data_IF_158613049103
#
_entry.id   IF_158613049103
#
_cell.length_a   1.000
_cell.length_b   1.000
_cell.length_c   1.000
_cell.angle_alpha   90.00
_cell.angle_beta   90.00
_cell.angle_gamma   90.00
#
_symmetry.space_group_name_H-M   'P 1'
#
loop_
_entity.id
_entity.type
_entity.pdbx_description
1 polymer ?
#
# COMPACT_ATOMS: atom_id res chain seq x y z
N UNK A 1 -13.72 -2.96 -19.02
CA UNK A 1 -14.22 -3.34 -19.96
C UNK A 1 -13.21 -1.91 -20.86
N UNK A 2 -13.34 -2.60 -21.31
CA UNK A 2 -12.04 -1.45 -22.25
C UNK A 2 -12.81 -0.33 -23.17
N UNK A 3 -12.46 0.60 -23.30
CA UNK A 3 -13.51 2.01 -23.96
C UNK A 3 -12.51 2.33 -25.33
N UNK A 4 -13.27 2.51 -26.22
CA UNK A 4 -12.93 2.49 -27.67
C UNK A 4 -13.18 4.37 -28.22
N UNK A 5 -11.61 4.89 -27.79
CA UNK A 5 -11.65 6.15 -28.81
C UNK A 5 -12.36 6.13 -30.04
N UNK A 6 -12.51 6.59 -30.64
CA UNK A 6 -12.16 7.07 -32.18
C UNK A 6 -12.39 7.81 -32.62
N UNK A 7 -10.96 8.22 -33.52
CA UNK A 7 -10.52 9.41 -34.03
C UNK A 7 -10.96 9.50 -35.71
N UNK A 8 -11.25 10.13 -35.94
CA UNK A 8 -11.46 10.65 -37.36
C UNK A 8 -11.51 9.73 -38.43
N UNK A 9 -12.31 9.63 -38.99
CA UNK A 9 -12.77 8.51 -40.11
C UNK A 9 -12.32 8.70 -41.45
N UNK A 10 -11.54 10.04 -41.82
CA UNK A 10 -11.14 10.90 -43.08
C UNK A 10 -9.49 10.87 -43.22
N UNK A 11 -9.11 10.01 -42.43
CA UNK A 11 -7.61 10.06 -42.20
C UNK A 11 -7.13 8.50 -41.85
N UNK A 12 -6.86 7.86 -43.19
CA UNK A 12 -6.66 6.34 -42.91
C UNK A 12 -5.38 5.64 -41.85
N UNK A 13 -4.93 6.82 -41.66
CA UNK A 13 -3.64 6.57 -40.43
C UNK A 13 -4.15 6.26 -39.16
N UNK A 14 -5.21 7.17 -38.63
CA UNK A 14 -6.04 7.17 -37.48
C UNK A 14 -6.63 5.29 -36.71
N UNK A 15 -6.04 4.93 -36.09
CA UNK A 15 -6.72 3.76 -35.30
C UNK A 15 -7.31 3.99 -34.37
N UNK A 16 -8.14 3.15 -33.72
CA UNK A 16 -8.56 3.39 -32.42
C UNK A 16 -8.04 3.12 -31.05
N UNK A 17 -8.27 4.19 -30.32
CA UNK A 17 -7.62 4.45 -28.68
C UNK A 17 -8.34 3.59 -27.64
N UNK A 18 -8.07 2.69 -27.30
CA UNK A 18 -8.62 2.00 -25.89
C UNK A 18 -8.33 2.96 -24.71
N UNK A 19 -9.55 3.27 -23.79
CA UNK A 19 -9.13 4.17 -22.72
C UNK A 19 -9.95 3.23 -21.56
N UNK A 20 -9.18 2.69 -20.61
CA UNK A 20 -9.87 1.87 -19.42
C UNK A 20 -10.48 2.97 -18.60
N UNK A 21 -11.76 3.10 -17.68
CA UNK A 21 -12.13 3.89 -17.47
C UNK A 21 -11.73 3.17 -15.58
N UNK A 22 -10.49 3.78 -14.64
CA UNK A 22 -10.28 3.64 -13.61
C UNK A 22 -11.27 4.59 -12.50
N UNK A 23 -12.23 4.02 -12.13
CA UNK A 23 -12.74 4.59 -11.02
C UNK A 23 -12.37 4.87 -9.74
N UNK A 24 -11.84 6.21 -9.44
CA UNK A 24 -10.79 6.34 -8.17
C UNK A 24 -11.63 5.66 -6.80
N UNK A 25 -12.86 5.13 -6.76
CA UNK A 25 -13.73 5.26 -5.70
C UNK A 25 -14.16 3.61 -5.15
N UNK A 26 -13.83 2.67 -5.95
CA UNK A 26 -14.08 1.26 -5.93
C UNK A 26 -15.77 1.30 -5.47
N UNK A 27 -16.64 2.50 -5.76
CA UNK A 27 -18.46 2.14 -5.91
C UNK A 27 -18.68 1.25 -7.53
N UNK A 28 -19.40 0.61 -6.74
CA UNK A 28 -20.08 -0.15 -8.04
C UNK A 28 -20.55 0.70 -8.87
N UNK A 29 -20.68 0.71 -10.37
CA UNK A 29 -21.08 1.76 -11.27
C UNK A 29 -22.04 1.24 -11.64
N UNK A 30 -22.97 2.07 -10.43
CA UNK A 30 -24.27 1.95 -10.77
C UNK A 30 -24.73 3.67 -11.47
N UNK A 31 -24.73 3.78 -12.73
CA UNK A 31 -24.68 4.54 -13.84
C UNK A 31 -23.93 5.90 -13.88
N UNK A 32 -22.79 5.76 -13.75
CA UNK A 32 -22.02 6.51 -14.60
C UNK A 32 -21.88 6.52 -15.81
N UNK A 33 -22.14 7.73 -17.16
CA UNK A 33 -22.50 8.13 -18.22
C UNK A 33 -20.67 7.97 -18.66
N UNK A 34 -20.54 6.82 -19.00
CA UNK A 34 -18.93 6.47 -19.74
C UNK A 34 -19.20 7.88 -20.95
N UNK A 35 -18.34 8.33 -21.25
CA UNK A 35 -18.04 9.04 -21.72
C UNK A 35 -16.81 8.18 -23.22
N UNK A 36 -17.41 8.64 -24.36
CA UNK A 36 -16.50 8.63 -25.69
C UNK A 36 -16.17 9.92 -26.30
N UNK A 37 -14.69 10.18 -26.73
CA UNK A 37 -14.29 10.96 -27.21
C UNK A 37 -14.23 10.71 -28.90
N UNK A 38 -14.95 11.92 -29.54
CA UNK A 38 -14.38 11.67 -30.68
C UNK A 38 -13.35 12.83 -31.23
N UNK A 39 -12.30 12.74 -31.75
CA UNK A 39 -11.72 13.87 -31.62
C UNK A 39 -11.26 14.67 -33.30
N UNK A 40 -11.25 15.42 -33.62
CA UNK A 40 -10.64 15.96 -34.95
C UNK A 40 -9.70 16.09 -34.88
N UNK A 41 -8.81 16.17 -36.06
CA UNK A 41 -7.09 16.41 -36.37
C UNK A 41 -6.90 17.90 -35.94
N UNK A 42 -5.29 17.97 -35.31
CA UNK A 42 -5.00 19.08 -35.49
C UNK A 42 -4.56 20.15 -35.74
N UNK A 43 -5.16 20.29 -37.27
CA UNK A 43 -5.25 21.51 -37.70
C UNK A 43 -6.87 21.78 -38.11
N UNK A 44 -7.49 21.22 -37.32
CA UNK A 44 -9.15 21.04 -37.47
C UNK A 44 -9.71 21.92 -38.94
N UNK A 45 -10.03 21.52 -39.65
CA UNK A 45 -10.52 22.26 -40.73
C UNK A 45 -12.40 22.32 -40.47
N UNK A 46 -13.21 22.68 -41.75
CA UNK A 46 -14.47 22.80 -41.06
C UNK A 46 -15.61 21.59 -41.53
N UNK A 47 -14.17 20.65 -42.38
CA UNK A 47 -15.05 18.93 -42.43
C UNK A 47 -14.60 18.18 -40.87
N UNK A 48 -13.94 18.21 -40.90
CA UNK A 48 -12.99 17.53 -39.42
C UNK A 48 -13.70 18.12 -38.15
N UNK A 49 -13.96 18.97 -37.83
CA UNK A 49 -14.79 19.20 -37.40
C UNK A 49 -16.32 18.82 -37.43
N UNK A 50 -16.88 19.07 -38.47
CA UNK A 50 -18.59 18.89 -38.58
C UNK A 50 -18.48 17.17 -38.72
N UNK A 51 -17.17 16.76 -38.81
CA UNK A 51 -17.16 15.02 -39.38
C UNK A 51 -17.44 14.72 -37.40
N UNK A 52 -16.84 15.16 -36.69
CA UNK A 52 -16.76 14.52 -35.18
C UNK A 52 -18.12 14.59 -34.62
N UNK A 53 -18.59 16.20 -34.54
CA UNK A 53 -19.82 16.43 -34.27
C UNK A 53 -20.79 15.49 -35.37
N UNK A 54 -20.62 15.33 -35.86
CA UNK A 54 -21.89 14.63 -36.76
C UNK A 54 -21.72 12.93 -36.31
N UNK A 55 -20.50 12.38 -36.23
CA UNK A 55 -20.48 11.64 -35.71
C UNK A 55 -20.31 11.36 -34.07
N UNK A 56 -19.89 11.68 -33.45
CA UNK A 56 -20.74 12.17 -32.07
C UNK A 56 -22.27 11.88 -31.81
N UNK A 57 -22.87 12.57 -32.12
CA UNK A 57 -24.29 12.82 -32.48
C UNK A 57 -24.96 10.92 -33.25
N UNK A 58 -24.42 10.57 -34.07
CA UNK A 58 -24.95 9.33 -34.41
C UNK A 58 -24.75 8.04 -33.84
N UNK A 59 -23.57 8.94 -32.98
CA UNK A 59 -23.12 7.15 -32.20
C UNK A 59 -24.24 7.09 -31.19
N UNK A 60 -24.59 8.60 -30.45
CA UNK A 60 -25.68 8.68 -29.71
C UNK A 60 -26.88 8.61 -29.85
N UNK A 61 -27.48 9.08 -31.29
CA UNK A 61 -28.52 8.39 -31.74
C UNK A 61 -29.18 6.46 -32.13
N UNK A 62 -27.91 5.87 -32.61
CA UNK A 62 -27.43 4.48 -32.11
C UNK A 62 -27.92 3.85 -30.71
N UNK A 63 -26.82 4.14 -29.91
CA UNK A 63 -27.38 4.06 -28.51
C UNK A 63 -28.88 4.09 -27.79
N UNK A 64 -29.30 5.37 -28.12
CA UNK A 64 -31.00 5.74 -28.00
C UNK A 64 -31.44 4.43 -28.68
N UNK A 65 -31.48 3.97 -30.28
CA UNK A 65 -32.46 3.74 -31.06
C UNK A 65 -32.09 1.77 -30.34
N UNK A 66 -31.03 1.21 -30.19
CA UNK A 66 -30.89 -0.30 -30.06
C UNK A 66 -30.83 -0.35 -28.41
N UNK A 67 -31.52 -0.48 -27.38
CA UNK A 67 -31.60 -0.58 -26.10
C UNK A 67 -30.95 -2.43 -25.60
N UNK A 68 -31.11 -2.73 -26.67
CA UNK A 68 -30.38 -4.17 -26.25
C UNK A 68 -28.96 -4.28 -26.61
N UNK A 69 -28.66 -3.47 -27.48
CA UNK A 69 -26.95 -3.87 -27.84
C UNK A 69 -26.32 -2.33 -27.57
N UNK A 70 -27.25 -1.44 -26.90
CA UNK A 70 -26.31 -0.24 -26.15
C UNK A 70 -25.37 -0.59 -25.16
N UNK A 71 -24.35 -0.15 -24.88
CA UNK A 71 -23.26 0.04 -23.97
C UNK A 71 -23.21 0.73 -23.31
N UNK A 72 -24.53 1.47 -23.08
CA UNK A 72 -24.19 2.67 -22.22
C UNK A 72 -23.44 4.52 -22.28
N UNK A 73 -22.72 4.13 -22.91
CA UNK A 73 -21.67 5.17 -23.60
C UNK A 73 -22.38 6.37 -24.26
N UNK A 74 -21.67 7.47 -23.80
CA UNK A 74 -22.37 8.91 -24.74
C UNK A 74 -21.30 9.39 -25.12
N UNK A 75 -21.66 9.36 -26.45
CA UNK A 75 -20.31 10.31 -27.31
C UNK A 75 -20.32 11.47 -27.60
N UNK A 76 -19.10 12.61 -26.94
CA UNK A 76 -18.70 13.67 -27.20
C UNK A 76 -17.73 13.86 -28.25
N UNK A 77 -17.70 15.35 -28.99
CA UNK A 77 -16.99 15.61 -30.21
C UNK A 77 -16.18 16.40 -29.23
N UNK A 78 -14.39 16.43 -29.42
CA UNK A 78 -13.19 17.07 -28.86
C UNK A 78 -12.94 17.59 -30.08
N UNK A 79 -11.95 19.16 -29.89
CA UNK A 79 -10.54 18.90 -31.18
C UNK A 79 -9.49 19.00 -30.36
N UNK A 80 -8.72 18.51 -31.63
CA UNK A 80 -6.90 18.77 -30.98
C UNK A 80 -6.41 20.23 -31.48
N UNK A 81 -7.13 21.07 -31.93
CA UNK A 81 -6.48 22.25 -32.23
C UNK A 81 -7.14 23.21 -32.57
N UNK A 82 -7.01 25.10 -32.93
CA UNK A 82 -7.92 26.13 -32.72
C UNK A 82 -8.97 25.85 -34.10
N UNK A 83 -10.08 26.34 -33.81
CA UNK A 83 -11.23 26.17 -34.73
C UNK A 83 -10.89 28.05 -35.58
N UNK A 84 -10.39 27.48 -37.28
CA UNK A 84 -10.48 28.53 -38.23
C UNK A 84 -11.85 29.38 -38.20
N UNK A 85 -11.74 30.60 -38.76
CA UNK A 85 -12.59 31.67 -38.87
C UNK A 85 -14.05 30.82 -40.12
N UNK A 86 -13.78 29.79 -40.64
CA UNK A 86 -14.38 29.39 -41.95
C UNK A 86 -15.59 28.43 -40.84
N UNK A 87 -14.79 27.42 -39.94
CA UNK A 87 -15.49 26.55 -39.15
C UNK A 87 -16.16 27.36 -38.02
N UNK A 88 -15.57 28.53 -37.78
CA UNK A 88 -16.46 29.55 -37.01
C UNK A 88 -17.66 30.09 -37.34
N UNK A 89 -17.70 30.36 -38.62
CA UNK A 89 -18.42 30.70 -39.00
C UNK A 89 -19.86 30.03 -39.21
N UNK A 90 -19.29 28.45 -40.09
CA UNK A 90 -20.22 27.37 -40.37
C UNK A 90 -21.26 27.40 -38.88
N UNK A 91 -20.14 26.91 -37.84
CA UNK A 91 -21.23 26.57 -36.63
C UNK A 91 -21.81 27.37 -36.06
N UNK A 92 -21.42 28.83 -36.20
CA UNK A 92 -22.39 29.97 -35.44
C UNK A 92 -23.37 30.18 -36.96
N UNK A 93 -23.29 29.88 -38.25
CA UNK A 93 -24.34 29.51 -39.00
C UNK A 93 -25.52 28.41 -38.65
N UNK A 94 -24.95 27.27 -38.01
CA UNK A 94 -25.83 26.19 -38.15
C UNK A 94 -26.03 26.08 -36.15
N UNK A 95 -25.66 26.84 -35.39
CA UNK A 95 -26.46 27.02 -34.10
C UNK A 95 -25.29 25.93 -33.60
N UNK A 96 -24.41 25.43 -34.23
CA UNK A 96 -23.74 24.22 -33.22
C UNK A 96 -22.73 24.75 -32.23
N UNK A 97 -22.44 24.32 -31.12
CA UNK A 97 -21.21 24.84 -30.40
C UNK A 97 -20.13 24.12 -30.63
N UNK A 98 -18.72 24.90 -30.97
CA UNK A 98 -17.51 24.75 -30.79
C UNK A 98 -17.16 23.42 -30.47
N UNK A 99 -16.71 21.89 -30.59
CA UNK A 99 -16.41 20.83 -29.56
C UNK A 99 -15.13 21.70 -28.76
N UNK A 100 -14.56 21.04 -27.26
CA UNK A 100 -13.83 22.00 -26.29
C UNK A 100 -12.31 21.02 -26.89
N UNK A 101 -11.78 21.89 -26.71
CA UNK A 101 -10.14 21.61 -27.08
C UNK A 101 -9.94 20.41 -26.01
N UNK A 102 -9.36 20.02 -26.68
CA UNK A 102 -8.44 18.62 -25.84
C UNK A 102 -6.79 18.88 -26.20
N UNK A 103 -6.19 19.41 -24.80
CA UNK A 103 -4.80 20.25 -24.94
C UNK A 103 -3.59 18.90 -25.03
N UNK A 104 -3.81 17.89 -24.23
CA UNK A 104 -3.51 16.75 -24.02
C UNK A 104 -4.12 15.43 -23.85
N UNK A 105 -3.31 14.09 -24.65
CA UNK A 105 -4.19 13.09 -24.33
C UNK A 105 -3.00 12.27 -23.79
N UNK A 106 -1.87 12.52 -23.31
CA UNK A 106 -1.09 11.29 -22.67
C UNK A 106 -1.34 11.03 -22.13
N UNK A 107 -1.01 9.26 -21.47
CA UNK A 107 -1.13 8.54 -20.74
C UNK A 107 -0.55 9.06 -19.28
N UNK A 108 -1.62 8.63 -18.25
CA UNK A 108 -1.58 9.39 -17.26
C UNK A 108 -1.18 8.07 -15.95
N UNK A 109 -0.73 7.83 -15.15
CA UNK A 109 -0.83 6.84 -13.91
C UNK A 109 -2.10 6.21 -13.37
N UNK A 110 -3.15 7.11 -13.07
CA UNK A 110 -4.70 6.45 -13.36
C UNK A 110 -4.71 5.79 -14.59
N UNK A 111 -4.41 5.91 -15.74
CA UNK A 111 -4.67 4.83 -16.99
C UNK A 111 -3.94 3.66 -16.48
N UNK A 112 -2.46 3.24 -16.18
CA UNK A 112 -2.18 2.17 -15.95
C UNK A 112 -2.85 1.32 -15.07
N UNK A 113 -2.42 0.00 -15.21
CA UNK A 113 -2.58 -0.93 -13.73
C UNK A 113 -1.95 -0.87 -12.72
N UNK A 114 -2.95 -0.27 -11.76
CA UNK A 114 -2.79 0.21 -10.36
C UNK A 114 -2.79 -0.67 -9.36
N UNK A 115 -2.18 -1.64 -8.38
CA UNK A 115 -2.55 -2.64 -7.81
C UNK A 115 -2.86 -2.31 -6.68
N UNK A 116 -4.07 -1.94 -6.12
CA UNK A 116 -4.51 -1.22 -4.74
C UNK A 116 -4.84 -2.40 -3.42
N UNK A 117 -3.60 -2.33 -3.21
CA UNK A 117 -2.88 -2.87 -2.27
C UNK A 117 -3.14 -2.34 -0.86
N UNK A 118 -3.97 -2.89 0.54
CA UNK A 118 -4.15 -2.22 1.42
C UNK A 118 -2.74 -1.66 2.19
N UNK A 119 -2.89 -0.58 2.66
CA UNK A 119 -1.49 0.10 3.33
C UNK A 119 -1.67 -1.18 4.78
N UNK A 120 -0.72 -1.03 5.17
CA UNK A 120 -0.41 -1.76 6.95
C UNK A 120 -0.44 -0.79 7.83
N UNK A 121 -0.51 -0.73 8.98
CA UNK A 121 -0.55 0.10 10.21
C UNK A 121 1.03 -0.26 10.66
N UNK A 122 1.74 0.71 10.90
CA UNK A 122 3.20 0.55 11.47
C UNK A 122 3.27 0.13 12.44
N UNK A 123 2.54 -0.09 13.57
CA UNK A 123 2.76 -1.04 14.68
C UNK A 123 2.55 -2.48 14.80
N UNK A 124 2.15 -2.92 13.33
CA UNK A 124 2.47 -4.46 12.92
C UNK A 124 3.64 -5.05 13.47
N UNK A 125 3.57 -6.23 13.47
CA UNK A 125 5.40 -6.96 13.79
C UNK A 125 5.66 -7.05 12.64
N UNK A 126 7.22 -7.33 12.47
CA UNK A 126 7.97 -7.40 11.42
C UNK A 126 7.38 -9.01 10.78
N UNK A 127 7.20 -9.72 11.93
CA UNK A 127 6.37 -11.33 11.34
C UNK A 127 5.39 -11.43 10.72
N UNK A 128 4.40 -10.28 11.01
CA UNK A 128 3.68 -10.26 10.53
C UNK A 128 3.78 -9.44 9.29
N UNK A 129 4.00 -8.26 9.49
CA UNK A 129 4.62 -7.38 7.47
C UNK A 129 5.23 -8.55 6.46
N UNK A 130 6.11 -9.70 7.00
CA UNK A 130 6.40 -10.75 6.29
C UNK A 130 5.45 -11.59 5.67
N UNK A 131 4.53 -12.24 6.53
CA UNK A 131 3.68 -13.25 6.04
C UNK A 131 2.60 -12.00 5.17
N UNK A 132 1.86 -10.98 5.82
CA UNK A 132 1.89 -10.34 4.51
C UNK A 132 1.93 -9.91 3.34
N UNK A 133 3.71 -10.10 2.95
CA UNK A 133 3.86 -9.53 1.79
C UNK A 133 4.11 -11.28 1.35
N UNK A 134 4.41 -12.13 2.06
CA UNK A 134 3.96 -13.86 1.02
C UNK A 134 2.51 -13.57 0.90
N UNK A 135 1.68 -13.63 1.24
CA UNK A 135 0.48 -14.31 1.13
C UNK A 135 -0.20 -12.60 -0.13
N UNK A 136 -0.07 -11.65 -0.06
CA UNK A 136 0.03 -10.80 -1.32
C UNK A 136 0.80 -11.06 -2.30
N UNK A 137 2.00 -11.64 -2.42
CA UNK A 137 3.35 -11.66 -3.43
C UNK A 137 3.90 -10.40 -3.34
N UNK A 138 3.94 -9.90 -2.95
CA UNK A 138 4.69 -8.29 -2.65
C UNK A 138 5.69 -8.31 -2.21
N UNK A 139 7.07 -7.90 -2.38
CA UNK A 139 8.12 -7.28 -1.99
C UNK A 139 8.33 -5.61 -1.13
N UNK A 140 7.27 -4.93 -1.21
CA UNK A 140 7.02 -3.60 -0.98
C UNK A 140 5.65 -3.58 -0.33
N UNK A 141 5.50 -3.14 1.03
CA UNK A 141 3.76 -3.14 1.68
C UNK A 141 3.93 -1.30 2.13
N UNK A 142 3.19 -0.59 1.57
CA UNK A 142 2.79 0.89 2.08
C UNK A 142 2.43 0.74 3.46
N UNK A 143 2.85 1.45 4.51
CA UNK A 143 2.38 1.78 5.57
C UNK A 143 1.67 2.87 5.81
N UNK A 144 0.38 2.72 6.01
CA UNK A 144 -0.33 3.81 6.14
C UNK A 144 -1.46 4.75 7.48
N UNK A 145 -1.47 5.63 7.61
CA UNK A 145 -2.30 6.11 9.02
C UNK A 145 -3.20 6.69 8.36
N UNK A 146 -4.34 6.15 8.69
CA UNK A 146 -5.71 6.07 7.81
C UNK A 146 -6.25 6.15 6.71
N UNK A 147 -6.02 7.23 5.48
CA UNK A 147 -6.05 7.36 4.42
C UNK A 147 -4.25 7.51 3.49
N UNK A 148 -3.72 8.28 4.78
CA UNK A 148 -1.75 8.98 4.17
C UNK A 148 -0.71 8.18 4.68
N UNK A 149 -0.22 8.02 3.37
CA UNK A 149 1.42 7.16 3.80
C UNK A 149 2.00 7.68 4.41
N UNK A 150 2.29 7.20 5.36
CA UNK A 150 3.41 7.16 6.66
C UNK A 150 5.02 6.80 6.07
N UNK A 151 4.93 5.31 4.89
CA UNK A 151 6.22 5.14 4.94
C UNK A 151 5.90 3.79 3.88
N UNK A 152 7.20 2.95 3.61
CA UNK A 152 7.57 2.05 3.14
C UNK A 152 8.67 1.07 3.79
N UNK A 153 7.98 -0.51 3.65
CA UNK A 153 8.31 -1.40 3.96
C UNK A 153 9.02 -2.21 3.23
N UNK A 154 10.35 -2.69 2.74
CA UNK A 154 10.44 -3.68 1.73
C UNK A 154 10.88 -4.99 2.16
N UNK A 155 11.34 -6.31 1.82
CA UNK A 155 11.51 -7.23 2.08
C UNK A 155 13.11 -7.06 2.47
N UNK A 156 13.97 -6.08 1.99
CA UNK A 156 15.58 -5.66 2.21
C UNK A 156 15.16 -5.28 4.04
N UNK A 157 14.73 -4.43 4.31
CA UNK A 157 14.53 -3.88 5.86
C UNK A 157 14.44 -5.17 6.28
N UNK A 158 13.17 -6.23 6.25
CA UNK A 158 13.18 -7.08 7.42
C UNK A 158 14.65 -8.27 7.59
N UNK A 159 15.07 -8.10 5.92
CA UNK A 159 16.62 -9.03 6.25
C UNK A 159 17.54 -8.33 6.77
N UNK A 160 17.88 -7.10 6.69
CA UNK A 160 18.73 -5.76 7.23
C UNK A 160 17.99 -6.25 8.78
N UNK A 161 16.76 -5.98 9.39
CA UNK A 161 16.69 -6.58 10.93
C UNK A 161 16.73 -7.23 11.18
N UNK A 162 17.06 -8.43 11.08
CA UNK A 162 17.59 -10.05 11.11
C UNK A 162 18.95 -9.73 11.28
N UNK A 163 19.95 -9.11 10.67
CA UNK A 163 21.45 -9.71 10.20
C UNK A 163 21.96 -8.54 11.18
N UNK A 164 21.24 -7.49 11.62
CA UNK A 164 22.07 -5.78 12.26
C UNK A 164 21.46 -6.30 13.90
N UNK A 165 20.97 -7.52 14.41
CA UNK A 165 20.55 -7.81 15.97
C UNK A 165 21.88 -8.39 17.14
N UNK A 166 22.48 -7.51 16.90
CA UNK A 166 23.18 -7.27 18.28
C UNK A 166 23.20 -6.86 19.41
N UNK A 167 22.14 -6.36 19.31
CA UNK A 167 21.77 -5.37 20.43
C UNK A 167 20.29 -5.98 21.10
N UNK A 168 20.92 -6.31 22.72
CA UNK A 168 19.86 -7.49 23.61
C UNK A 168 18.65 -5.95 23.69
N UNK A 169 18.95 -4.72 23.53
CA UNK A 169 18.03 -3.36 24.58
C UNK A 169 16.97 -3.24 22.99
N UNK A 170 17.47 -4.13 21.61
CA UNK A 170 16.61 -3.60 20.46
C UNK A 170 14.96 -3.54 20.60
N UNK A 171 14.53 -4.35 21.38
CA UNK A 171 13.14 -3.96 21.60
C UNK A 171 12.30 -3.35 22.53
N UNK A 172 13.21 -2.92 23.11
CA UNK A 172 12.65 -1.40 23.88
C UNK A 172 12.77 -0.15 23.27
N UNK A 173 14.05 0.02 22.52
CA UNK A 173 14.58 1.23 21.73
C UNK A 173 13.15 0.66 20.41
N UNK A 174 13.00 -0.01 20.09
CA UNK A 174 12.00 -0.38 19.16
C UNK A 174 10.29 -0.22 19.91
N UNK A 175 10.60 0.25 21.01
CA UNK A 175 9.23 0.24 21.59
C UNK A 175 7.75 -0.78 21.40
N UNK A 176 8.34 -1.96 21.78
CA UNK A 176 7.74 -3.53 21.49
C UNK A 176 6.29 -3.49 21.89
N UNK A 177 5.68 -3.51 21.45
CA UNK A 177 3.98 -3.66 21.93
C UNK A 177 3.98 -5.00 22.73
N UNK A 178 3.25 -5.43 23.43
CA UNK A 178 3.44 -6.96 24.31
C UNK A 178 2.31 -7.65 23.02
N UNK A 179 1.55 -7.30 22.77
CA UNK A 179 0.48 -8.17 21.65
C UNK A 179 1.29 -8.65 20.49
N UNK A 180 2.68 -7.80 19.81
CA UNK A 180 3.33 -8.13 18.98
C UNK A 180 4.48 -9.16 19.79
N UNK A 181 4.52 -9.85 20.63
CA UNK A 181 5.46 -10.54 21.08
C UNK A 181 4.57 -12.24 21.24
N UNK A 182 3.75 -11.46 22.08
CA UNK A 182 2.68 -12.61 22.26
C UNK A 182 2.14 -13.72 20.45
N UNK A 183 1.56 -12.37 19.50
CA UNK A 183 1.50 -13.18 18.58
C UNK A 183 2.68 -13.86 17.70
N UNK A 184 3.74 -12.97 17.81
CA UNK A 184 5.22 -13.56 17.20
C UNK A 184 5.59 -15.02 17.82
N UNK A 185 4.88 -15.20 19.24
CA UNK A 185 5.60 -16.49 20.07
C UNK A 185 4.61 -17.57 19.84
N UNK A 186 3.08 -16.70 19.29
CA UNK A 186 1.94 -18.01 19.13
C UNK A 186 1.78 -18.17 20.59
N UNK A 187 2.04 -17.04 21.41
CA UNK A 187 1.79 -17.41 22.86
C UNK A 187 0.07 -16.59 23.55
N UNK A 188 0.31 -16.93 24.93
CA UNK A 188 -1.09 -16.75 25.94
C UNK A 188 -0.57 -15.56 26.37
N UNK A 189 -1.30 -14.38 26.78
CA UNK A 189 -1.14 -13.49 27.90
C UNK A 189 -2.11 -13.75 29.06
N UNK A 190 -0.89 -13.93 30.16
CA UNK A 190 -1.87 -14.62 31.92
C UNK A 190 -1.85 -13.77 32.42
N UNK A 191 -0.74 -12.15 32.20
CA UNK A 191 -1.32 -10.94 33.20
C UNK A 191 -0.65 -9.76 32.35
N UNK A 192 -1.00 -9.02 32.85
CA UNK A 192 -0.65 -7.30 32.04
C UNK A 192 -1.33 -7.12 30.93
N UNK A 193 -0.88 -6.27 30.76
CA UNK A 193 -1.95 -5.37 29.48
C UNK A 193 -0.54 -5.94 28.24
N UNK A 194 -1.76 -6.51 27.09
CA UNK A 194 -1.02 -6.60 25.59
C UNK A 194 -0.96 -5.24 24.88
N UNK A 195 -1.23 -4.54 25.11
CA UNK A 195 -1.43 -2.92 24.75
C UNK A 195 -0.47 -2.25 25.11
N UNK A 196 0.08 -2.36 26.05
CA UNK A 196 1.33 -1.83 26.59
C UNK A 196 2.73 -2.07 26.17
N UNK A 197 3.51 -1.25 26.10
CA UNK A 197 4.53 -1.56 24.96
C UNK A 197 6.01 -1.68 26.04
N UNK A 198 6.60 -2.41 26.03
CA UNK A 198 8.14 -2.64 26.17
C UNK A 198 9.21 -1.49 25.76
N UNK A 199 9.31 -0.62 26.82
CA UNK A 199 10.11 0.64 26.38
C UNK A 199 11.37 0.57 27.23
N UNK A 200 11.92 -0.12 27.91
CA UNK A 200 13.10 -0.37 29.22
C UNK A 200 13.59 -1.85 28.98
N UNK A 201 14.59 -1.27 29.13
CA UNK A 201 15.14 -2.99 29.85
C UNK A 201 15.91 -3.45 28.49
N UNK A 202 16.58 -5.02 29.15
CA UNK A 202 17.18 -5.86 27.83
C UNK A 202 16.74 -7.30 27.98
N UNK A 203 16.86 -7.95 26.86
CA UNK A 203 16.07 -9.47 26.58
C UNK A 203 16.70 -10.21 27.30
N UNK A 204 16.78 -10.87 28.74
CA UNK A 204 17.88 -11.77 29.53
C UNK A 204 17.28 -13.41 28.65
N UNK A 205 17.92 -13.93 28.84
CA UNK A 205 18.11 -15.70 28.69
C UNK A 205 18.21 -16.30 30.03
N UNK A 206 17.11 -16.67 30.76
CA UNK A 206 17.23 -17.40 32.42
C UNK A 206 17.37 -19.00 31.95
N UNK A 207 19.04 -19.19 32.17
CA UNK A 207 19.51 -19.90 32.00
C UNK A 207 20.56 -20.37 32.99
N UNK A 208 20.42 -21.71 33.67
CA UNK A 208 21.15 -21.91 34.72
C UNK A 208 20.98 -22.18 36.92
N UNK A 209 21.73 -21.80 37.75
CA UNK A 209 21.09 -21.85 38.68
C UNK A 209 20.01 -20.83 39.15
N UNK A 210 19.17 -20.84 39.96
CA UNK A 210 18.45 -19.47 40.46
C UNK A 210 18.89 -18.30 40.41
N UNK A 211 20.47 -18.51 41.72
CA UNK A 211 21.37 -17.45 42.01
C UNK A 211 22.17 -16.44 40.51
N UNK A 212 22.32 -17.13 39.54
CA UNK A 212 22.39 -16.85 38.38
C UNK A 212 21.45 -15.95 37.33
N UNK A 213 20.63 -17.01 37.22
CA UNK A 213 19.56 -16.14 36.99
C UNK A 213 19.24 -14.71 37.22
N UNK A 214 19.55 -14.58 38.74
CA UNK A 214 18.90 -13.00 39.39
C UNK A 214 20.29 -12.41 39.16
N UNK A 215 21.07 -13.13 39.66
CA UNK A 215 22.36 -11.73 38.78
C UNK A 215 21.96 -11.48 37.45
N UNK A 216 21.78 -11.70 36.65
CA UNK A 216 21.91 -11.55 34.96
C UNK A 216 20.43 -10.59 35.19
N UNK A 217 19.74 -10.61 35.69
CA UNK A 217 18.61 -9.50 35.75
C UNK A 217 18.80 -8.01 36.27
N UNK A 218 18.02 -7.35 35.29
CA UNK A 218 17.94 -5.97 35.75
C UNK A 218 16.62 -5.59 35.95
N UNK A 219 16.63 -4.52 36.40
CA UNK A 219 14.92 -3.84 36.41
C UNK A 219 14.78 -3.39 35.12
N UNK A 220 13.30 -3.68 35.13
CA UNK A 220 12.35 -3.56 33.85
C UNK A 220 12.83 -4.31 32.65
N UNK A 221 13.63 -5.79 32.80
CA UNK A 221 14.22 -6.59 31.94
C UNK A 221 12.84 -7.21 31.47
N UNK A 222 12.97 -8.29 30.42
CA UNK A 222 12.09 -8.83 29.64
C UNK A 222 13.00 -10.39 29.48
N UNK A 223 12.31 -11.07 30.69
CA UNK A 223 12.92 -12.54 30.67
C UNK A 223 12.36 -13.49 30.29
N UNK A 224 13.29 -14.63 29.44
CA UNK A 224 12.84 -16.06 29.10
C UNK A 224 13.29 -17.04 29.97
N UNK A 225 12.28 -17.52 30.53
CA UNK A 225 12.57 -18.69 31.34
C UNK A 225 12.01 -20.45 31.19
N UNK A 226 12.36 -21.15 31.29
CA UNK A 226 11.80 -22.14 32.00
C UNK A 226 10.85 -22.29 32.73
N UNK A 227 10.79 -24.13 33.30
CA UNK A 227 9.58 -24.42 34.41
C UNK A 227 10.19 -24.35 35.74
N UNK A 228 11.70 -23.91 36.14
CA UNK A 228 12.37 -23.84 37.48
C UNK A 228 11.52 -22.10 38.28
N UNK A 229 10.40 -23.35 39.08
CA UNK A 229 9.46 -22.10 39.92
C UNK A 229 10.35 -21.26 40.45
N UNK A 230 10.86 -21.40 40.90
CA UNK A 230 12.12 -20.45 42.32
C UNK A 230 12.66 -19.44 41.39
N UNK A 231 13.05 -20.31 40.17
CA UNK A 231 13.81 -19.03 39.31
C UNK A 231 12.78 -17.91 38.27
N UNK A 232 11.67 -18.44 38.28
CA UNK A 232 10.14 -17.71 37.96
C UNK A 232 9.84 -16.68 38.88
N UNK A 233 10.20 -16.75 40.32
CA UNK A 233 9.69 -16.42 41.58
C UNK A 233 10.77 -15.36 41.31
N UNK A 234 12.13 -15.54 41.66
CA UNK A 234 13.36 -14.13 41.82
C UNK A 234 12.43 -13.76 40.88
N UNK A 235 12.82 -13.82 39.05
CA UNK A 235 12.76 -12.86 37.97
C UNK A 235 11.91 -11.92 38.46
N UNK A 236 10.86 -12.45 38.91
CA UNK A 236 9.44 -11.49 39.63
C UNK A 236 10.23 -10.89 40.66
N UNK A 237 11.02 -11.20 41.67
CA UNK A 237 11.04 -10.22 42.32
C UNK A 237 12.46 -9.37 42.59
N UNK A 238 13.39 -9.35 40.89
CA UNK A 238 14.00 -8.58 40.43
C UNK A 238 13.49 -7.37 39.94
N UNK A 239 12.18 -7.06 40.14
CA UNK A 239 11.33 -6.36 38.98
C UNK A 239 11.56 -6.59 37.29
N UNK A 240 11.57 -7.29 36.96
CA UNK A 240 11.35 -7.76 35.39
C UNK A 240 10.09 -7.03 34.94
N UNK A 241 9.88 -6.66 33.98
CA UNK A 241 8.82 -5.76 33.12
C UNK A 241 8.15 -6.81 32.39
N UNK A 242 8.87 -7.96 31.99
CA UNK A 242 8.16 -8.70 31.20
C UNK A 242 9.07 -10.18 31.61
N UNK A 243 8.02 -11.51 31.72
CA UNK A 243 8.75 -12.85 31.66
C UNK A 243 7.98 -13.83 31.01
N UNK A 244 8.81 -14.49 30.04
CA UNK A 244 8.02 -15.32 29.24
C UNK A 244 8.74 -16.55 29.62
N UNK A 245 7.90 -18.24 29.78
CA UNK A 245 7.96 -19.11 30.04
C UNK A 245 7.48 -19.75 29.15
N UNK A 246 8.87 -20.45 28.37
CA UNK A 246 8.93 -21.38 27.47
C UNK A 246 8.84 -22.80 27.51
N UNK A 247 8.54 -23.61 26.08
CA UNK A 247 8.25 -25.12 26.40
C UNK A 247 6.59 -25.34 26.74
N UNK A 248 5.40 -24.36 26.74
CA UNK A 248 4.65 -24.78 26.84
C UNK A 248 4.40 -25.46 28.74
N UNK A 249 5.53 -25.05 29.71
CA UNK A 249 5.39 -25.53 30.87
C UNK A 249 4.26 -24.64 31.16
N UNK A 250 3.26 -25.86 32.70
CA UNK A 250 2.83 -25.02 33.10
C UNK A 250 3.39 -23.83 34.25
N UNK A 251 2.01 -23.02 34.57
CA UNK A 251 2.93 -21.92 35.29
C UNK A 251 1.83 -21.73 36.97
N UNK A 252 2.58 -22.32 37.76
CA UNK A 252 1.50 -22.34 39.16
C UNK A 252 1.42 -21.29 38.93
N UNK A 253 -0.41 -21.42 40.43
CA UNK A 253 -0.94 -20.17 40.65
C UNK A 253 -0.18 -18.89 41.04
N UNK A 254 0.69 -19.50 42.28
CA UNK A 254 1.30 -18.66 42.83
C UNK A 254 2.13 -17.74 42.05
N UNK A 255 2.71 -18.08 41.41
CA UNK A 255 3.80 -17.26 40.18
C UNK A 255 2.92 -16.16 39.40
N UNK A 256 1.99 -16.61 38.90
CA UNK A 256 0.54 -15.93 38.24
C UNK A 256 0.09 -14.73 39.18
N UNK A 257 -0.34 -15.22 40.23
CA UNK A 257 -0.26 -14.05 41.65
C UNK A 257 0.32 -13.16 42.08
N UNK A 258 2.01 -13.64 41.94
CA UNK A 258 3.50 -12.64 42.10
C UNK A 258 3.76 -11.89 41.17
N UNK A 259 3.28 -12.24 39.69
CA UNK A 259 3.48 -11.09 38.97
C UNK A 259 2.39 -10.46 38.46
N UNK A 260 1.05 -10.77 39.07
CA UNK A 260 -0.10 -9.50 38.90
C UNK A 260 0.27 -8.91 40.29
N UNK A 261 0.31 -8.82 41.22
CA UNK A 261 0.73 -7.61 42.39
C UNK A 261 2.23 -7.17 42.29
N UNK A 262 2.97 -7.50 41.27
CA UNK A 262 4.51 -7.03 40.84
C UNK A 262 4.28 -6.30 39.49
N UNK A 263 2.69 -6.20 38.77
CA UNK A 263 2.56 -5.74 37.44
C UNK A 263 3.69 -5.97 35.87
N UNK A 264 3.72 -6.90 36.30
CA UNK A 264 4.91 -7.50 35.75
C UNK A 264 3.74 -8.53 33.75
N UNK A 265 4.43 -8.81 33.10
CA UNK A 265 4.07 -9.13 32.60
C UNK A 265 4.12 -10.05 31.75
N UNK A 266 3.43 -11.63 32.21
CA UNK A 266 3.13 -12.80 32.43
C UNK A 266 3.19 -13.84 30.55
N UNK A 267 4.09 -14.10 29.85
CA UNK A 267 3.38 -14.65 28.35
C UNK A 267 4.21 -16.37 28.87
N UNK A 268 3.17 -17.10 28.36
CA UNK A 268 3.71 -18.27 28.08
C UNK A 268 3.75 -18.76 26.24
N UNK A 269 4.34 -19.62 25.85
CA UNK A 269 4.43 -19.76 24.84
C UNK A 269 4.86 -21.05 24.57
N UNK A 270 4.43 -22.22 23.58
CA UNK A 270 4.72 -23.49 23.17
C UNK A 270 6.33 -23.63 22.40
N UNK A 271 6.86 -22.95 22.67
CA UNK A 271 8.80 -22.74 21.52
C UNK A 271 9.30 -22.85 22.71
N UNK A 272 10.42 -23.69 21.98
CA UNK A 272 11.47 -23.77 23.32
C UNK A 272 12.35 -22.78 23.48
N UNK A 273 12.99 -22.70 24.58
CA UNK A 273 13.87 -21.15 24.60
C UNK A 273 14.69 -20.93 23.47
N UNK A 274 15.20 -21.64 22.77
CA UNK A 274 15.86 -20.99 21.36
C UNK A 274 15.15 -20.49 20.60
N UNK A 275 14.27 -21.55 20.40
CA UNK A 275 13.21 -20.76 19.16
C UNK A 275 12.76 -19.48 19.51
N UNK A 276 12.08 -19.37 20.86
CA UNK A 276 11.42 -18.17 21.40
C UNK A 276 12.84 -16.86 20.88
N UNK A 277 13.83 -17.26 21.68
CA UNK A 277 14.79 -15.93 21.76
C UNK A 277 15.73 -15.69 19.79
N UNK A 278 15.53 -16.63 18.86
CA UNK A 278 15.19 -16.33 17.52
C UNK A 278 14.27 -15.56 17.54
N UNK A 279 13.17 -15.90 17.48
CA UNK A 279 11.85 -15.90 16.91
C UNK A 279 11.12 -14.02 17.75
N UNK A 280 11.53 -13.34 18.67
CA UNK A 280 11.77 -12.52 19.27
C UNK A 280 11.50 -10.88 18.72
N UNK A 281 12.67 -11.19 18.30
CA UNK A 281 13.19 -10.22 17.29
C UNK A 281 12.03 -9.52 16.06
N UNK A 282 11.43 -10.83 15.75
CA UNK A 282 10.82 -10.38 14.64
C UNK A 282 9.49 -9.83 15.54
N UNK A 283 8.96 -9.36 16.81
CA UNK A 283 8.31 -8.84 17.12
C UNK A 283 7.90 -7.70 17.44
N UNK A 284 9.21 -7.00 16.51
CA UNK A 284 9.20 -5.24 16.69
C UNK A 284 8.29 -4.71 15.44
N UNK A 285 8.19 -3.72 15.95
CA UNK A 285 7.13 -2.82 14.75
C UNK A 285 8.00 -2.56 13.58
N UNK A 286 6.94 -2.57 12.52
CA UNK A 286 7.43 -2.31 11.65
C UNK A 286 7.91 -0.82 11.58
N UNK A 287 7.25 0.24 12.09
CA UNK A 287 7.72 1.53 12.24
C UNK A 287 9.33 1.68 12.63
N UNK A 288 9.93 1.21 13.51
CA UNK A 288 11.21 1.26 13.46
C UNK A 288 12.30 0.78 12.37
N UNK A 289 11.95 0.03 11.57
CA UNK A 289 12.56 -0.13 9.98
C UNK A 289 12.48 0.65 8.77
N UNK A 290 10.71 1.10 8.91
CA UNK A 290 10.40 1.62 7.78
C UNK A 290 10.87 2.67 7.04
N UNK A 291 11.06 3.09 5.76
CA UNK A 291 11.31 3.93 5.37
C UNK A 291 10.56 5.33 5.28
N UNK A 292 10.60 6.33 6.08
CA UNK A 292 9.53 7.19 6.57
C UNK A 292 10.11 8.62 5.89
N UNK A 293 11.37 8.84 5.02
CA UNK A 293 11.80 10.41 4.45
C UNK A 293 11.89 9.58 2.95
N UNK A 294 12.03 10.92 2.38
CA UNK A 294 12.28 10.72 0.84
C UNK A 294 11.91 10.17 -0.08
N UNK A 295 10.57 9.21 0.40
CA UNK A 295 9.68 8.19 -0.37
C UNK A 295 9.55 8.83 -2.06
N UNK A 296 9.54 8.37 -2.93
CA UNK A 296 9.27 8.89 -4.29
C UNK A 296 8.31 8.16 -4.50
N UNK A 297 6.84 8.93 -4.84
CA UNK A 297 5.77 9.14 -5.18
C UNK A 297 4.51 9.26 -6.40
N UNK A 298 3.95 9.11 -7.29
CA UNK A 298 3.34 9.30 -7.84
C UNK A 298 1.88 9.93 -8.05
N UNK A 299 1.55 10.80 -8.32
CA UNK A 299 -0.01 11.16 -8.87
C UNK A 299 -0.65 10.57 -9.70
N UNK A 300 -1.80 11.03 -9.77
CA UNK A 300 -2.54 10.03 -10.58
C UNK A 300 -3.12 10.21 -11.81
N UNK A 301 -2.39 12.09 -11.87
CA UNK A 301 -2.53 12.64 -13.14
C UNK A 301 -1.30 12.61 -13.55
N UNK A 302 0.00 12.70 -13.15
CA UNK A 302 1.15 12.44 -13.72
C UNK A 302 1.06 11.56 -14.88
N UNK A 303 1.98 11.93 -15.91
CA UNK A 303 2.38 11.63 -16.85
C UNK A 303 3.11 10.52 -16.90
N UNK A 304 2.58 9.56 -17.44
CA UNK A 304 3.86 8.21 -17.57
C UNK A 304 4.62 8.21 -18.49
N UNK A 305 5.53 8.96 -19.19
CA UNK A 305 6.28 9.75 -19.73
C UNK A 305 7.36 10.40 -18.95
N UNK A 306 6.82 10.97 -18.36
CA UNK A 306 7.56 12.02 -17.18
C UNK A 306 7.95 10.55 -16.17
N UNK A 307 7.03 10.25 -15.80
CA UNK A 307 7.45 9.27 -14.44
C UNK A 307 8.46 7.92 -14.98
N UNK A 308 8.69 7.65 -16.25
CA UNK A 308 9.42 6.84 -16.65
C UNK A 308 11.01 6.99 -16.65
N UNK A 309 11.01 8.36 -17.16
CA UNK A 309 12.25 9.21 -16.79
C UNK A 309 12.50 8.84 -15.15
N UNK A 310 11.84 10.18 -14.99
CA UNK A 310 12.04 9.50 -13.42
C UNK A 310 12.27 8.17 -12.60
N UNK A 311 11.56 7.23 -12.89
CA UNK A 311 11.87 5.85 -12.52
C UNK A 311 13.14 5.63 -13.32
N UNK A 312 13.45 5.36 -14.17
CA UNK A 312 15.06 5.15 -15.17
C UNK A 312 15.87 5.03 -14.21
N UNK A 313 16.37 6.44 -13.62
CA UNK A 313 17.31 6.57 -12.61
C UNK A 313 16.93 6.38 -11.12
N UNK A 314 16.20 5.04 -11.01
CA UNK A 314 16.18 4.98 -9.75
C UNK A 314 15.91 3.64 -9.49
N UNK A 315 16.36 2.49 -8.50
CA UNK A 315 16.38 1.25 -8.02
C UNK A 315 15.21 0.88 -7.11
N UNK A 316 14.22 1.28 -7.17
CA UNK A 316 13.00 0.97 -6.59
C UNK A 316 12.13 0.18 -7.77
N UNK A 317 11.60 -0.44 -6.57
CA UNK A 317 10.64 -1.32 -7.77
C UNK A 317 8.97 -1.58 -7.84
N UNK A 318 8.39 -0.87 -6.85
CA UNK A 318 7.12 -0.04 -6.72
C UNK A 318 7.04 1.16 -6.27
N UNK A 319 6.17 1.94 -6.22
CA UNK A 319 5.82 3.09 -6.09
C UNK A 319 4.68 3.38 -5.83
N UNK A 320 4.42 3.84 -4.67
CA UNK A 320 3.02 4.83 -4.10
C UNK A 320 2.48 5.42 -5.03
N UNK A 321 1.18 5.42 -5.42
CA UNK A 321 0.16 6.54 -5.57
C UNK A 321 -0.50 7.51 -4.89
N UNK A 322 -0.92 8.61 -5.27
CA UNK A 322 -1.26 9.04 -4.28
C UNK A 322 -2.32 9.97 -4.99
N UNK A 323 -4.25 10.29 -4.73
CA UNK A 323 -4.79 11.07 -4.88
C UNK A 323 -4.49 13.05 -4.78
N UNK A 324 -5.16 13.86 -5.27
CA UNK A 324 -5.27 15.15 -4.86
C UNK A 324 -5.33 15.80 -4.39
N UNK A 325 -5.78 14.63 -3.27
CA UNK A 325 -5.93 14.99 -1.76
C UNK A 325 -4.60 13.99 -0.67
N UNK A 326 -3.50 14.01 -1.84
CA UNK A 326 -2.40 13.44 -0.85
C UNK A 326 -2.58 12.00 -0.02
N UNK A 327 -3.66 11.28 -0.55
CA UNK A 327 -4.61 10.18 0.03
C UNK A 327 -3.68 8.66 -0.71
N UNK A 328 -2.99 7.98 -0.05
CA UNK A 328 -2.61 6.86 -0.74
C UNK A 328 -4.08 5.97 -1.76
N UNK A 329 -3.75 5.57 -2.70
CA UNK A 329 -4.83 4.72 -3.68
C UNK A 329 -4.20 3.44 -4.09
N UNK A 330 -3.20 3.56 -4.30
CA UNK A 330 -2.41 2.00 -4.52
C UNK A 330 -0.90 2.04 -4.59
N UNK A 331 -0.63 0.82 -5.40
CA UNK A 331 1.52 1.19 -5.86
C UNK A 331 1.05 0.19 -7.58
N UNK A 332 2.19 1.08 -8.35
CA UNK A 332 2.57 0.33 -9.05
C UNK A 332 4.37 -0.11 -9.29
N UNK A 333 4.16 -1.18 -10.32
CA UNK A 333 5.35 -1.40 -10.36
C UNK A 333 6.29 -0.90 -11.49
N UNK A 334 7.29 -1.04 -11.12
CA UNK A 334 7.95 -0.92 -12.88
C UNK A 334 7.89 -1.56 -14.29
N UNK A 335 7.44 -2.67 -13.85
CA UNK A 335 6.98 -4.03 -14.39
C UNK A 335 5.65 -2.93 -15.22
N UNK A 336 4.54 -2.52 -14.63
CA UNK A 336 3.19 -2.03 -15.06
C UNK A 336 3.82 -0.60 -16.24
N UNK A 337 4.74 0.24 -15.22
CA UNK A 337 4.67 0.84 -15.86
C UNK A 337 5.27 1.12 -17.84
N UNK A 338 6.59 -0.30 -17.47
CA UNK A 338 6.99 -0.58 -18.83
C UNK A 338 5.83 -0.81 -19.68
N UNK A 339 5.07 -1.59 -19.37
CA UNK A 339 3.94 -2.08 -20.34
C UNK A 339 2.86 -1.53 -20.90
N UNK A 340 2.14 -0.33 -19.62
CA UNK A 340 1.67 1.08 -20.49
C UNK A 340 2.30 1.54 -21.75
N UNK A 341 1.59 0.75 -22.34
CA UNK A 341 1.75 1.47 -24.43
C UNK A 341 1.35 2.93 -23.98
N UNK A 342 2.31 3.29 -24.92
CA UNK A 342 2.73 4.79 -25.35
C UNK A 342 0.98 4.88 -26.08
N UNK A 343 0.22 5.97 -25.59
CA UNK A 343 -1.16 6.29 -26.37
C UNK A 343 -0.58 6.76 -27.93
N UNK A 344 -0.35 6.12 -28.77
CA UNK A 344 0.14 6.93 -29.77
C UNK A 344 -1.05 7.08 -30.37
N UNK A 345 -1.33 8.83 -30.16
CA UNK A 345 -1.64 9.82 -31.02
C UNK A 345 -0.82 9.74 -32.20
N UNK A 346 -1.08 8.80 -33.54
CA UNK A 346 -0.70 8.78 -34.61
C UNK A 346 -2.10 10.04 -35.43
N UNK A 347 -1.53 11.14 -34.96
CA UNK A 347 -1.75 12.00 -35.52
C UNK A 347 -1.71 12.62 -37.52
#
# INVERSE_FOLDING_TARGET
MTHKCIINVSDPTIKEIWLDPVCSDGTDITASTIYQTVLSSRHPDTDSICAAISYANLKNEIEKKNPKTATGMTYIAKRAGSVNAETAYVLERFHAEAPAMISDVGTQIKDIQIRRTEGVNSHISMKKAWEMMKILGVVTLPVVRGNKLEGLIVTGDIAKSYMDVYDNTILSTARTQYKNIVETLDGQLLTGNEHAYFVHGKVVIGIGTPEGVTSAIDKDDLVMIGDGEESQMLSIASNCSCMIVTNGYEISQEVIEAAKEREVVLISTPYDTFTAARLINQSMPIKHFMTKKGIIHFDLDDYVDEVRETVANIRHRDFPVLDENQNYVGMFSRRNLMKAEKKKLIL
#
